data_IF_517509553716
#
_entry.id   IF_517509553716
#
_cell.length_a   1.000
_cell.length_b   1.000
_cell.length_c   1.000
_cell.angle_alpha   90.00
_cell.angle_beta   90.00
_cell.angle_gamma   90.00
#
_symmetry.space_group_name_H-M   'P 1'
#
loop_
_entity.id
_entity.type
_entity.pdbx_description
1 polymer ?
#
# COMPACT_ATOMS: atom_id res chain seq x y z
N UNK A 1 13.26 21.76 -3.15
CA UNK A 1 13.25 21.38 -2.24
C UNK A 1 14.99 20.90 -2.35
N UNK A 2 16.12 20.54 -1.62
CA UNK A 2 17.16 20.24 -1.76
C UNK A 2 17.40 18.84 -2.20
N UNK A 3 18.45 18.64 -3.26
CA UNK A 3 18.66 17.45 -4.11
C UNK A 3 18.81 16.20 -3.35
N UNK A 4 19.52 16.44 -1.97
CA UNK A 4 20.03 15.06 -1.25
C UNK A 4 18.63 14.57 0.28
N UNK A 5 17.73 15.33 -0.49
CA UNK A 5 16.15 15.69 0.46
C UNK A 5 15.70 14.70 -0.52
N UNK A 6 15.77 14.97 -1.84
CA UNK A 6 14.71 14.03 -2.85
C UNK A 6 15.69 13.02 -2.58
N UNK A 7 16.74 12.64 -2.19
CA UNK A 7 17.24 11.43 -2.66
C UNK A 7 16.83 10.65 -1.50
N UNK A 8 16.90 11.39 0.04
CA UNK A 8 16.50 10.54 0.80
C UNK A 8 15.09 9.95 0.83
N UNK A 9 13.91 10.79 0.08
CA UNK A 9 12.63 10.47 0.26
C UNK A 9 12.38 9.36 -0.89
N UNK A 10 13.25 9.57 -2.38
CA UNK A 10 13.33 8.77 -3.24
C UNK A 10 13.77 7.42 -2.59
N UNK A 11 14.52 7.11 -1.94
CA UNK A 11 14.87 5.49 -0.94
C UNK A 11 13.93 5.46 -0.36
N UNK A 12 13.18 6.08 0.89
CA UNK A 12 12.22 5.77 1.64
C UNK A 12 11.05 4.95 0.57
N UNK A 13 10.63 5.74 -0.54
CA UNK A 13 10.06 5.36 -1.30
C UNK A 13 9.71 4.21 -2.15
N UNK A 14 11.52 3.98 -2.28
CA UNK A 14 11.46 2.72 -3.17
C UNK A 14 11.48 1.53 -2.24
N UNK A 15 12.07 1.72 -0.44
CA UNK A 15 12.09 0.58 0.08
C UNK A 15 10.38 0.11 0.81
N UNK A 16 9.40 1.33 0.95
CA UNK A 16 8.31 0.83 0.90
C UNK A 16 7.61 0.25 -0.06
N UNK A 17 8.05 0.82 -1.30
CA UNK A 17 6.79 0.16 -2.54
C UNK A 17 7.73 -1.44 -2.48
N UNK A 18 9.19 -1.83 -2.44
CA UNK A 18 9.25 -3.33 -1.83
C UNK A 18 8.45 -3.58 -1.10
N UNK A 19 8.32 -2.86 0.06
CA UNK A 19 7.26 -3.89 1.72
C UNK A 19 6.36 -4.43 0.70
N UNK A 20 5.13 -2.91 0.24
CA UNK A 20 4.31 -3.04 -0.16
C UNK A 20 4.07 -4.21 -1.05
N UNK A 21 4.65 -4.56 -2.03
CA UNK A 21 4.57 -5.49 -3.23
C UNK A 21 4.79 -6.91 -2.63
N UNK A 22 5.39 -7.10 -1.98
CA UNK A 22 5.44 -7.90 -1.01
C UNK A 22 4.39 -8.62 -0.18
N UNK A 23 3.70 -7.36 0.52
CA UNK A 23 2.52 -7.34 2.06
C UNK A 23 1.67 -7.71 0.52
N UNK A 24 0.96 -6.69 -0.36
CA UNK A 24 -0.01 -7.48 -1.30
C UNK A 24 0.18 -8.70 -2.23
N UNK A 25 1.17 -9.39 -2.23
CA UNK A 25 1.71 -10.56 -2.50
C UNK A 25 1.21 -11.62 -1.31
N UNK A 26 1.66 -11.38 -0.79
CA UNK A 26 1.12 -12.01 0.91
C UNK A 26 -0.29 -12.48 1.34
N UNK A 27 -0.84 -11.26 1.09
CA UNK A 27 -2.38 -10.77 1.45
C UNK A 27 -3.41 -11.83 0.45
N UNK A 28 -3.04 -11.45 -0.81
CA UNK A 28 -3.66 -12.17 -1.93
C UNK A 28 -3.56 -14.13 -2.01
N UNK A 29 -2.29 -14.78 -0.93
CA UNK A 29 -2.07 -15.92 -1.22
C UNK A 29 -3.13 -15.96 0.19
N UNK A 30 -3.24 -15.66 1.18
CA UNK A 30 -4.17 -15.54 2.18
C UNK A 30 -5.87 -15.70 1.86
N UNK A 31 -6.06 -14.83 0.91
CA UNK A 31 -7.28 -14.61 0.34
C UNK A 31 -8.07 -16.39 -0.71
N UNK A 32 -6.52 -16.79 -1.14
CA UNK A 32 -6.73 -18.06 -1.52
C UNK A 32 -6.89 -19.92 -1.35
N UNK A 33 -6.12 -19.66 0.03
CA UNK A 33 -6.06 -20.92 0.29
C UNK A 33 -7.23 -21.50 1.28
N UNK A 34 -7.94 -22.25 0.08
CA UNK A 34 -9.24 -23.27 0.85
C UNK A 34 -9.07 -24.43 1.19
N UNK A 35 -8.85 -24.50 2.23
CA UNK A 35 -9.51 -25.59 2.97
C UNK A 35 -11.08 -25.78 2.64
N UNK A 36 -11.91 -27.39 2.21
CA UNK A 36 -12.89 -27.14 1.93
C UNK A 36 -13.63 -26.92 2.95
N UNK A 37 -14.81 -26.09 3.36
CA UNK A 37 -15.51 -25.30 4.45
C UNK A 37 -17.00 -26.19 4.63
N UNK A 38 -16.82 -27.59 4.32
CA UNK A 38 -18.14 -28.52 3.77
C UNK A 38 -17.78 -29.35 5.41
N UNK A 39 -17.01 -28.77 6.12
CA UNK A 39 -16.71 -30.25 7.40
C UNK A 39 -16.83 -29.33 8.40
N UNK A 40 -16.54 -27.74 8.21
CA UNK A 40 -16.94 -26.93 9.64
C UNK A 40 -18.79 -26.49 9.82
N UNK A 41 -18.42 -26.72 11.22
CA UNK A 41 -19.72 -26.19 11.93
C UNK A 41 -20.06 -24.65 11.48
N UNK A 42 -21.32 -24.02 11.95
CA UNK A 42 -21.86 -22.93 11.07
C UNK A 42 -21.12 -21.45 11.98
N UNK A 43 -20.30 -21.83 13.34
CA UNK A 43 -19.27 -20.94 13.57
C UNK A 43 -17.62 -21.06 13.18
N UNK A 44 -17.11 -21.89 13.25
CA UNK A 44 -16.18 -22.04 12.14
C UNK A 44 -16.05 -21.59 11.05
N UNK A 45 -17.41 -21.74 9.94
CA UNK A 45 -17.70 -21.12 8.78
C UNK A 45 -17.51 -19.68 8.81
N UNK A 46 -18.43 -18.93 9.54
CA UNK A 46 -18.61 -17.06 10.27
C UNK A 46 -17.07 -16.67 10.41
N UNK A 47 -16.39 -17.50 11.01
CA UNK A 47 -15.04 -17.05 11.53
C UNK A 47 -13.99 -17.11 10.46
N UNK A 48 -14.13 -17.97 9.31
CA UNK A 48 -13.20 -18.08 7.93
C UNK A 48 -13.76 -17.24 7.46
N UNK A 49 -15.06 -17.05 7.30
CA UNK A 49 -15.66 -15.71 6.23
C UNK A 49 -15.23 -14.24 6.71
N UNK A 50 -15.33 -14.29 8.10
CA UNK A 50 -14.68 -12.86 8.36
C UNK A 50 -13.14 -12.95 8.43
N UNK A 51 -12.68 -13.54 8.44
CA UNK A 51 -11.24 -13.48 8.55
C UNK A 51 -10.76 -13.45 6.97
N UNK A 52 -11.62 -14.06 5.92
CA UNK A 52 -11.38 -13.68 4.41
C UNK A 52 -11.71 -12.15 4.04
N UNK A 53 -12.57 -11.57 4.64
CA UNK A 53 -13.07 -10.30 4.42
C UNK A 53 -11.74 -9.45 4.90
N UNK A 54 -11.42 -9.80 6.30
CA UNK A 54 -10.63 -8.73 7.19
C UNK A 54 -9.57 -8.70 5.82
N UNK A 55 -8.85 -10.08 5.55
CA UNK A 55 -7.68 -9.80 4.58
C UNK A 55 -7.78 -9.52 2.76
N UNK A 56 -9.22 -9.67 2.79
CA UNK A 56 -9.21 -8.77 1.46
C UNK A 56 -9.06 -7.44 1.72
N UNK A 57 -9.48 -6.71 3.07
CA UNK A 57 -9.85 -5.47 2.92
C UNK A 57 -8.62 -4.53 2.95
N UNK A 58 -7.78 -5.51 4.02
CA UNK A 58 -6.36 -5.11 4.20
C UNK A 58 -5.88 -5.19 2.85
N UNK A 59 -5.81 -6.30 2.10
CA UNK A 59 -5.14 -6.03 0.76
C UNK A 59 -5.57 -5.34 -0.35
N UNK A 60 -6.63 -4.54 -0.05
CA UNK A 60 -7.21 -3.51 -0.66
C UNK A 60 -6.64 -1.84 -0.05
N UNK A 61 -6.42 -2.18 1.03
CA UNK A 61 -5.34 -1.00 1.03
C UNK A 61 -3.96 -0.37 0.97
N UNK A 62 -3.16 -2.29 1.24
CA UNK A 62 -2.25 -2.08 0.58
C UNK A 62 -1.62 -1.86 -0.73
N UNK A 63 -2.47 -1.63 -2.07
CA UNK A 63 -2.52 -1.73 -3.28
C UNK A 63 -3.17 -0.39 -3.31
N UNK A 64 -3.88 0.22 -2.70
CA UNK A 64 -4.09 1.43 -3.08
C UNK A 64 -2.98 2.61 -2.65
N UNK A 65 -2.30 2.20 -1.00
CA UNK A 65 -0.73 2.59 -1.16
C UNK A 65 0.36 2.78 -1.81
N UNK A 66 0.14 1.34 -2.29
CA UNK A 66 1.71 1.27 -3.35
C UNK A 66 1.37 2.05 -4.22
N UNK A 67 -0.01 2.22 -5.11
CA UNK A 67 -0.07 3.00 -6.28
C UNK A 67 -0.03 4.58 -5.91
N UNK A 68 -0.53 5.17 -4.69
CA UNK A 68 0.35 6.24 -4.10
C UNK A 68 1.55 6.13 -3.87
N UNK A 69 2.61 5.15 -3.84
CA UNK A 69 3.78 5.33 -3.70
C UNK A 69 4.29 5.11 -4.68
N UNK A 70 4.20 4.45 -6.12
CA UNK A 70 4.66 5.07 -7.11
C UNK A 70 4.00 6.34 -7.88
N UNK A 71 2.91 6.70 -7.60
CA UNK A 71 2.44 7.82 -8.18
C UNK A 71 3.86 9.01 -7.28
N UNK A 72 3.99 8.70 -6.02
CA UNK A 72 4.67 9.84 -5.73
C UNK A 72 6.28 9.63 -6.27
N UNK A 73 6.62 8.50 -6.83
CA UNK A 73 8.05 8.09 -7.25
C UNK A 73 7.70 8.98 -9.04
N UNK A 74 6.93 8.80 -9.67
CA UNK A 74 6.48 9.60 -10.56
C UNK A 74 7.09 10.96 -10.49
N UNK A 75 6.14 11.63 -9.58
CA UNK A 75 5.99 13.09 -8.74
C UNK A 75 7.85 13.47 -9.01
N UNK A 76 8.76 12.86 -8.61
CA UNK A 76 9.73 12.94 -8.14
C UNK A 76 10.86 12.84 -9.29
N UNK A 77 10.38 11.95 -10.24
CA UNK A 77 11.21 12.17 -11.75
C UNK A 77 10.59 13.12 -12.45
N UNK A 78 9.34 13.90 -12.51
CA UNK A 78 8.78 14.91 -13.01
C UNK A 78 9.36 16.08 -12.27
N UNK A 79 9.69 16.45 -11.40
CA UNK A 79 10.42 17.08 -10.36
C UNK A 79 9.30 18.32 -9.81
N UNK A 80 8.16 17.21 -9.41
CA UNK A 80 6.64 17.94 -9.01
C UNK A 80 6.82 17.34 -7.69
N UNK A 81 7.23 16.70 -7.08
CA UNK A 81 6.87 16.47 -5.32
C UNK A 81 7.43 17.33 -4.11
N UNK A 82 6.87 17.40 -3.81
CA UNK A 82 6.29 18.64 -2.23
C UNK A 82 5.42 19.88 -2.87
N UNK A 83 4.95 19.71 -4.55
CA UNK A 83 3.94 20.58 -4.38
C UNK A 83 2.53 20.09 -4.58
N UNK A 84 2.07 20.97 -3.63
CA UNK A 84 0.24 20.95 -4.01
C UNK A 84 -0.28 20.59 -5.37
N UNK A 85 -0.72 19.88 -5.67
CA UNK A 85 -1.85 19.48 -6.76
C UNK A 85 -2.89 20.51 -6.79
N UNK A 86 -3.65 21.26 -6.41
CA UNK A 86 -4.69 22.26 -5.83
C UNK A 86 -4.33 23.60 -6.24
N UNK A 87 -3.52 24.22 -5.28
CA UNK A 87 -2.73 25.12 -5.32
C UNK A 87 -1.46 25.58 -5.98
N UNK A 88 -0.51 24.64 -6.04
CA UNK A 88 0.50 24.75 -6.34
C UNK A 88 1.97 24.77 -5.59
N UNK A 89 1.20 25.16 -4.36
CA UNK A 89 2.19 25.58 -3.15
C UNK A 89 3.11 24.31 -2.42
N UNK A 90 4.09 24.48 -1.94
CA UNK A 90 5.38 24.07 -1.38
C UNK A 90 4.30 23.80 0.02
N UNK A 91 4.51 21.87 0.01
CA UNK A 91 3.90 20.99 1.27
C UNK A 91 5.04 20.97 2.08
N UNK A 92 4.66 21.30 3.81
CA UNK A 92 5.96 21.14 4.50
C UNK A 92 6.43 20.22 4.41
N UNK A 93 7.85 20.45 4.54
CA UNK A 93 8.65 19.14 4.75
C UNK A 93 8.18 17.77 5.81
N UNK A 94 7.69 18.26 7.16
CA UNK A 94 7.01 17.67 8.25
C UNK A 94 5.95 16.64 8.34
N UNK A 95 5.61 17.26 6.93
CA UNK A 95 4.23 16.27 6.17
C UNK A 95 4.63 15.17 5.09
N UNK A 96 6.01 15.55 4.53
CA UNK A 96 6.57 14.82 3.44
C UNK A 96 6.93 12.92 3.89
#
# INVERSE_FOLDING_TARGET
MRKDRLAQFRKRLVEKQRQLTEEVGRTALYGKDQEDDSIKDLGDQANTAYTREFFFELGNGDRRLLRDVVSALQKLDDGAFGSCERCNEPISETRL
#
